data_IF_809854900313
#
_entry.id   IF_809854900313
#
_cell.length_a   1.000
_cell.length_b   1.000
_cell.length_c   1.000
_cell.angle_alpha   90.00
_cell.angle_beta   90.00
_cell.angle_gamma   90.00
#
_symmetry.space_group_name_H-M   'P 1'
#
loop_
_entity.id
_entity.type
_entity.pdbx_description
1 polymer ?
#
# COMPACT_ATOMS: atom_id res chain seq x y z
N UNK A 1 -7.94 19.71 -6.69
CA UNK A 1 -8.60 18.24 -6.69
C UNK A 1 -9.35 18.64 -5.17
N UNK A 2 -10.71 17.65 -5.73
CA UNK A 2 -11.72 17.16 -4.45
C UNK A 2 -10.96 16.66 -3.17
N UNK A 3 -11.16 17.14 -2.21
CA UNK A 3 -10.65 16.34 -0.91
C UNK A 3 -11.61 15.88 -0.38
N UNK A 4 -11.81 14.08 -0.09
CA UNK A 4 -12.52 13.53 -0.08
C UNK A 4 -12.62 12.98 1.74
N UNK A 5 -13.18 13.65 3.17
CA UNK A 5 -13.01 13.76 4.37
C UNK A 5 -13.04 11.73 4.23
N UNK A 6 -12.01 10.76 5.09
CA UNK A 6 -12.25 9.96 5.40
C UNK A 6 -12.29 9.64 6.86
N UNK A 7 -11.77 10.64 7.83
CA UNK A 7 -11.95 10.68 9.02
C UNK A 7 -11.90 12.23 9.60
N UNK A 8 -12.37 12.48 10.84
CA UNK A 8 -11.99 13.63 11.79
C UNK A 8 -10.70 13.78 11.31
N UNK A 9 -9.92 13.14 11.25
CA UNK A 9 -8.21 13.58 10.67
C UNK A 9 -7.25 13.43 9.76
N UNK A 10 -8.19 12.64 8.91
CA UNK A 10 -7.58 12.24 7.15
C UNK A 10 -8.38 12.50 5.98
N UNK A 11 -7.63 13.15 4.68
CA UNK A 11 -8.55 13.52 4.28
C UNK A 11 -7.79 12.78 2.82
N UNK A 12 -8.58 12.46 1.52
CA UNK A 12 -8.13 11.56 0.47
C UNK A 12 -8.06 12.79 -0.60
N UNK A 13 -7.11 12.78 -1.19
CA UNK A 13 -6.52 12.85 -2.85
C UNK A 13 -7.10 11.85 -3.84
N UNK A 14 -7.21 11.32 -4.56
CA UNK A 14 -6.93 10.17 -5.60
C UNK A 14 -7.02 10.91 -7.02
N UNK A 15 -6.13 10.07 -7.49
CA UNK A 15 -5.69 10.60 -9.15
C UNK A 15 -5.08 9.10 -9.70
N UNK A 16 -5.32 8.96 -11.63
CA UNK A 16 -4.99 8.49 -12.21
C UNK A 16 -3.44 8.14 -11.72
N UNK A 17 -2.33 8.63 -10.95
CA UNK A 17 -1.23 9.16 -10.53
C UNK A 17 -0.55 8.72 -9.74
N UNK A 18 -1.58 8.69 -8.10
CA UNK A 18 -1.29 8.76 -6.81
C UNK A 18 -2.78 8.77 -5.81
N UNK A 19 -2.46 7.97 -4.98
CA UNK A 19 -3.16 7.93 -4.20
C UNK A 19 -2.70 9.10 -2.63
N UNK A 20 -3.34 10.36 -1.90
CA UNK A 20 -2.13 10.64 -1.28
C UNK A 20 -3.68 11.11 -0.12
N UNK A 21 -2.87 10.53 1.27
CA UNK A 21 -4.01 10.99 2.09
C UNK A 21 -2.81 11.71 3.55
N UNK A 22 -3.32 12.96 3.61
CA UNK A 22 -3.30 13.89 4.48
C UNK A 22 -3.56 14.28 5.93
N UNK A 23 -2.96 13.61 6.96
CA UNK A 23 -3.41 13.76 8.21
C UNK A 23 -3.28 15.33 8.78
N UNK A 24 -4.29 15.52 9.58
CA UNK A 24 -4.62 16.92 10.15
C UNK A 24 -3.53 16.70 11.12
N UNK A 25 -3.21 15.99 11.60
CA UNK A 25 -1.75 16.11 12.92
C UNK A 25 -1.38 14.37 12.47
N UNK A 26 0.52 14.98 12.67
CA UNK A 26 1.26 14.02 12.89
C UNK A 26 0.86 12.43 13.68
N UNK A 27 0.55 10.79 13.28
CA UNK A 27 -0.01 10.14 13.44
C UNK A 27 1.17 9.11 13.92
N UNK A 28 0.86 8.26 14.85
CA UNK A 28 2.22 6.79 14.71
C UNK A 28 1.58 6.39 13.44
N UNK A 29 2.60 5.31 13.09
CA UNK A 29 2.47 4.46 11.85
C UNK A 29 2.96 3.63 11.77
N UNK A 30 3.02 2.35 11.38
CA UNK A 30 3.68 0.97 11.29
C UNK A 30 3.64 0.78 9.83
N UNK A 31 4.49 0.91 8.94
CA UNK A 31 4.32 -0.66 7.55
C UNK A 31 5.19 -0.91 6.83
N UNK A 32 5.13 -1.27 5.85
CA UNK A 32 6.11 -1.91 5.47
C UNK A 32 6.83 -1.24 3.69
N UNK A 33 5.96 -0.16 4.40
CA UNK A 33 6.41 1.18 2.91
C UNK A 33 7.67 0.93 2.41
N UNK A 34 8.05 1.86 0.92
CA UNK A 34 9.39 1.53 0.34
C UNK A 34 10.04 3.34 1.73
N UNK A 35 9.13 4.14 1.75
CA UNK A 35 9.50 5.19 1.92
C UNK A 35 9.35 5.69 3.31
N UNK A 36 10.27 5.58 4.16
CA UNK A 36 10.31 6.06 5.83
C UNK A 36 8.62 4.35 6.14
N UNK A 37 9.52 3.45 6.10
CA UNK A 37 8.91 2.13 6.04
C UNK A 37 8.98 1.74 7.76
N UNK A 38 8.60 0.63 8.42
CA UNK A 38 8.80 0.51 10.33
C UNK A 38 8.02 1.28 10.62
N UNK A 39 8.26 1.49 11.67
CA UNK A 39 7.14 1.99 13.12
C UNK A 39 8.08 3.55 13.08
N UNK A 40 7.12 4.61 13.28
CA UNK A 40 7.37 5.59 13.13
C UNK A 40 6.11 6.86 13.19
N UNK A 41 6.42 7.66 12.52
CA UNK A 41 5.38 9.01 12.85
C UNK A 41 5.38 9.78 11.03
N UNK A 42 3.42 9.97 10.42
CA UNK A 42 3.29 10.44 9.26
C UNK A 42 2.52 12.04 9.45
N UNK A 43 2.83 12.76 8.52
CA UNK A 43 1.86 13.53 7.97
C UNK A 43 0.89 13.26 6.92
N UNK A 44 2.13 12.60 6.07
CA UNK A 44 1.31 12.03 4.21
C UNK A 44 1.66 10.63 4.28
N UNK A 45 0.49 9.88 3.85
CA UNK A 45 0.51 8.82 3.28
C UNK A 45 0.66 8.50 1.86
N UNK A 46 1.60 8.32 1.07
CA UNK A 46 1.68 8.59 -0.35
C UNK A 46 1.54 6.99 -1.44
N UNK A 47 0.72 6.50 -1.97
CA UNK A 47 0.76 5.32 -2.86
C UNK A 47 0.59 5.78 -4.21
N UNK A 48 1.72 5.92 -4.82
CA UNK A 48 2.06 6.67 -6.40
C UNK A 48 1.89 5.24 -7.44
N UNK A 49 1.29 5.79 -8.54
CA UNK A 49 1.16 4.85 -9.74
C UNK A 49 3.02 4.97 -9.81
N UNK A 50 3.87 3.43 -10.58
CA UNK A 50 4.74 3.73 -11.21
C UNK A 50 4.62 3.03 -12.23
N UNK A 51 4.53 3.68 -13.65
CA UNK A 51 4.79 2.60 -14.92
C UNK A 51 5.32 1.25 -14.73
N UNK A 52 4.88 0.41 -15.09
CA UNK A 52 5.58 -1.19 -15.52
C UNK A 52 6.76 -1.09 -16.01
N UNK A 53 7.10 -0.32 -16.89
CA UNK A 53 8.27 -0.06 -17.62
C UNK A 53 9.38 0.83 -17.18
N UNK A 54 9.19 1.58 -15.69
CA UNK A 54 9.84 3.00 -15.68
C UNK A 54 11.40 2.90 -15.80
N UNK A 55 12.07 3.06 -16.44
CA UNK A 55 13.88 2.94 -16.36
C UNK A 55 14.71 4.24 -15.47
N UNK A 56 13.24 4.12 -14.72
CA UNK A 56 13.97 4.98 -13.62
C UNK A 56 15.22 4.83 -12.84
N UNK A 57 16.39 5.36 -12.68
CA UNK A 57 17.70 4.80 -12.08
C UNK A 57 18.25 5.04 -11.08
N UNK A 58 17.04 6.22 -10.26
CA UNK A 58 17.10 6.39 -9.08
C UNK A 58 16.95 5.47 -8.16
N UNK A 59 16.68 5.68 -7.30
CA UNK A 59 16.41 4.60 -5.99
C UNK A 59 14.70 5.05 -5.63
N UNK A 60 14.26 4.00 -5.32
CA UNK A 60 12.50 4.24 -5.28
C UNK A 60 12.33 4.94 -3.82
N UNK A 61 13.05 4.93 -3.07
CA UNK A 61 12.94 6.09 -1.97
C UNK A 61 12.74 7.35 -2.35
N UNK A 62 14.08 7.73 -3.13
CA UNK A 62 14.42 8.80 -3.62
C UNK A 62 13.29 9.30 -4.89
N UNK A 63 12.45 8.65 -5.51
CA UNK A 63 11.78 8.45 -6.76
C UNK A 63 10.59 9.20 -5.56
N UNK A 64 10.26 8.80 -4.47
CA UNK A 64 8.71 8.59 -4.30
C UNK A 64 9.33 10.57 -2.89
N UNK A 65 10.27 10.59 -2.51
CA UNK A 65 10.60 11.26 -2.04
C UNK A 65 10.68 13.06 -2.85
N UNK A 66 11.17 12.60 -3.90
CA UNK A 66 11.13 13.75 -5.13
C UNK A 66 9.44 13.98 -6.04
N UNK A 67 8.71 12.98 -5.75
CA UNK A 67 7.16 13.17 -6.38
C UNK A 67 6.80 13.88 -4.57
N UNK A 68 6.65 13.43 -3.80
CA UNK A 68 6.36 14.74 -2.92
C UNK A 68 6.71 15.76 -2.65
N UNK A 69 8.10 16.48 -3.03
CA UNK A 69 8.02 17.60 -2.72
C UNK A 69 7.54 18.35 -4.43
N UNK A 70 7.19 17.60 -5.36
CA UNK A 70 6.85 18.04 -6.54
C UNK A 70 4.94 17.85 -6.12
N UNK A 71 4.51 17.90 -5.25
CA UNK A 71 3.74 17.80 -4.50
C UNK A 71 3.54 19.12 -3.60
N UNK A 72 4.59 19.54 -3.33
CA UNK A 72 4.56 20.49 -1.99
C UNK A 72 4.36 19.68 -0.66
N UNK A 73 4.35 18.87 -0.38
CA UNK A 73 3.85 18.43 0.93
C UNK A 73 5.07 18.62 1.90
N UNK A 74 4.24 19.20 3.48
CA UNK A 74 5.41 19.51 4.06
C UNK A 74 5.15 18.18 5.17
N UNK A 75 6.08 17.74 5.93
CA UNK A 75 5.88 16.96 7.08
C UNK A 75 6.61 15.74 6.67
N UNK A 76 6.32 14.53 7.97
CA UNK A 76 6.82 13.40 7.05
C UNK A 76 6.03 12.60 6.80
N UNK A 77 6.65 11.69 5.39
CA UNK A 77 5.77 11.09 4.50
C UNK A 77 5.92 9.60 4.19
N UNK A 78 4.68 8.79 4.37
CA UNK A 78 5.12 6.95 4.25
C UNK A 78 5.04 7.20 2.91
N UNK A 79 5.61 6.64 2.25
CA UNK A 79 5.34 6.43 0.56
C UNK A 79 6.11 4.62 -0.04
N UNK A 80 4.73 4.04 -0.50
CA UNK A 80 4.21 3.12 -1.19
C UNK A 80 4.36 3.53 -3.07
N UNK A 81 4.82 2.41 -3.71
CA UNK A 81 4.76 2.68 -5.23
C UNK A 81 3.70 1.13 -5.68
N UNK A 82 3.33 1.25 -6.46
CA UNK A 82 2.41 0.35 -7.29
C UNK A 82 2.26 0.64 -8.66
N UNK A 83 2.58 -0.78 -9.32
CA UNK A 83 2.23 -0.81 -10.27
C UNK A 83 0.85 -1.20 -11.09
N UNK A 84 0.30 -1.34 -10.44
CA UNK A 84 -1.64 -2.00 -10.14
C UNK A 84 -2.00 -0.57 -10.63
N UNK A 85 -3.01 -1.15 -12.25
CA UNK A 85 -4.19 -0.04 -12.08
C UNK A 85 -4.76 0.93 -11.15
N UNK A 86 -4.87 2.12 -10.75
CA UNK A 86 -5.66 2.90 -10.24
C UNK A 86 -7.10 2.86 -10.15
N UNK A 87 -7.22 2.40 -11.39
CA UNK A 87 -8.60 1.80 -11.44
C UNK A 87 -9.20 0.67 -10.44
N UNK A 88 -8.17 -0.23 -9.78
CA UNK A 88 -8.62 -1.15 -8.69
C UNK A 88 -8.68 -0.41 -7.41
N UNK A 89 -8.34 0.95 -7.19
CA UNK A 89 -9.16 1.53 -6.02
C UNK A 89 -9.99 1.25 -5.47
N UNK A 90 -10.00 0.76 -4.12
CA UNK A 90 -11.03 0.69 -3.26
C UNK A 90 -10.98 1.27 -2.16
N UNK A 91 -12.43 1.57 -1.65
CA UNK A 91 -12.41 2.40 -0.53
C UNK A 91 -13.53 1.66 0.29
N UNK A 92 -13.15 1.24 1.45
CA UNK A 92 -14.32 0.92 2.65
C UNK A 92 -13.93 1.81 3.43
N UNK A 93 -15.40 1.83 4.48
CA UNK A 93 -15.21 2.53 5.77
C UNK A 93 -16.03 1.74 6.61
N UNK A 94 -16.52 1.95 7.97
CA UNK A 94 -17.05 1.48 9.11
C UNK A 94 -16.77 2.08 10.16
N UNK A 95 -18.13 2.04 11.41
CA UNK A 95 -18.20 2.23 12.19
C UNK A 95 -18.46 1.49 12.94
N UNK A 96 -17.69 0.92 14.03
CA UNK A 96 -17.80 -0.42 14.87
C UNK A 96 -17.46 0.21 16.31
N UNK A 97 -18.79 0.17 17.11
CA UNK A 97 -18.45 0.66 18.30
C UNK A 97 -17.96 1.85 19.14
N UNK A 98 -17.92 3.19 18.27
CA UNK A 98 -17.81 4.45 17.77
C UNK A 98 -16.64 4.60 17.26
N UNK A 99 -15.66 3.33 16.74
CA UNK A 99 -14.51 3.74 15.92
C UNK A 99 -14.22 3.59 14.63
N UNK A 100 -14.31 4.98 14.18
CA UNK A 100 -13.49 4.48 12.84
C UNK A 100 -12.67 3.70 12.30
N UNK A 101 -13.35 2.81 11.09
CA UNK A 101 -12.06 2.29 10.65
C UNK A 101 -12.21 2.40 9.15
N UNK A 102 -11.43 3.02 7.77
CA UNK A 102 -11.29 3.12 6.74
C UNK A 102 -10.03 2.01 6.17
N UNK A 103 -10.38 1.05 5.23
CA UNK A 103 -9.29 0.32 4.37
C UNK A 103 -9.20 0.96 3.44
N UNK A 104 -8.13 1.39 2.45
CA UNK A 104 -7.80 1.69 0.87
C UNK A 104 -6.84 0.61 0.41
N UNK A 105 -7.67 -0.04 -0.79
CA UNK A 105 -6.85 -0.85 -1.19
C UNK A 105 -6.40 -0.45 -2.81
N UNK A 106 -5.43 -0.95 -3.15
CA UNK A 106 -4.77 -1.05 -4.48
C UNK A 106 -4.24 -2.45 -4.90
N UNK A 107 -5.03 -3.08 -6.32
CA UNK A 107 -4.46 -4.82 -6.58
C UNK A 107 -3.94 -4.59 -7.71
N UNK A 108 -2.83 -5.06 -8.16
CA UNK A 108 -2.65 -5.47 -8.74
C UNK A 108 -2.12 -7.57 -9.40
N UNK A 109 -2.55 -8.23 -9.49
CA UNK A 109 -2.37 -9.55 -9.45
C UNK A 109 -1.55 -10.46 -10.74
N UNK A 110 -0.76 -9.57 -11.34
CA UNK A 110 0.57 -10.18 -12.28
C UNK A 110 1.19 -11.08 -12.03
N UNK A 111 1.92 -10.97 -10.77
CA UNK A 111 2.94 -11.65 -9.63
C UNK A 111 2.53 -12.27 -8.76
N UNK A 112 1.01 -12.79 -8.84
CA UNK A 112 0.43 -13.46 -7.60
C UNK A 112 1.60 -14.52 -6.89
N UNK A 113 1.82 -14.73 -5.40
CA UNK A 113 2.65 -15.62 -5.29
C UNK A 113 2.29 -16.33 -3.40
N UNK A 114 2.61 -17.35 -3.55
CA UNK A 114 2.70 -18.39 -2.31
C UNK A 114 3.75 -17.92 -1.21
N UNK A 115 3.70 -17.73 -0.24
CA UNK A 115 4.80 -17.81 0.93
C UNK A 115 5.29 -19.03 1.12
N UNK A 116 6.72 -18.50 0.77
CA UNK A 116 7.74 -19.91 0.24
C UNK A 116 7.49 -20.58 -0.68
N UNK A 117 7.15 -20.18 -1.95
CA UNK A 117 7.56 -20.33 -3.14
C UNK A 117 8.98 -19.83 -3.62
N UNK A 118 9.65 -21.10 -4.10
CA UNK A 118 11.18 -20.53 -4.54
C UNK A 118 11.06 -19.17 -5.29
N UNK A 119 12.12 -18.48 -5.16
CA UNK A 119 12.59 -17.32 -5.61
C UNK A 119 12.82 -17.54 -7.02
N UNK A 120 12.22 -16.88 -8.40
CA UNK A 120 12.47 -17.04 -9.66
C UNK A 120 13.87 -16.04 -10.04
N UNK A 121 14.74 -17.16 -10.05
CA UNK A 121 15.82 -16.58 -10.26
C UNK A 121 15.92 -16.81 -12.04
N UNK A 122 15.26 -15.59 -12.24
CA UNK A 122 15.50 -15.07 -13.97
C UNK A 122 16.79 -14.02 -14.30
N UNK A 123 17.46 -14.68 -14.89
CA UNK A 123 18.61 -13.89 -16.14
C UNK A 123 17.96 -12.81 -16.09
N UNK A 124 19.02 -11.75 -16.32
CA UNK A 124 18.62 -9.98 -16.56
C UNK A 124 18.22 -10.16 -18.58
N UNK A 125 17.44 -10.67 -18.69
CA UNK A 125 17.47 -10.75 -20.13
C UNK A 125 15.96 -11.20 -20.70
N UNK A 126 14.98 -10.58 -20.97
CA UNK A 126 13.86 -11.21 -22.00
C UNK A 126 12.30 -10.81 -22.18
N UNK A 127 12.33 -10.73 -20.57
CA UNK A 127 10.45 -10.59 -20.09
C UNK A 127 10.30 -9.21 -19.04
N UNK A 128 10.23 -7.95 -19.39
CA UNK A 128 9.29 -6.85 -18.35
C UNK A 128 8.61 -8.02 -17.49
N UNK A 129 9.60 -7.93 -16.34
CA UNK A 129 8.34 -8.24 -15.15
C UNK A 129 7.26 -7.33 -15.01
N UNK A 130 5.44 -8.09 -15.25
CA UNK A 130 4.40 -7.55 -14.73
C UNK A 130 4.60 -7.36 -13.60
N UNK A 131 5.31 -6.48 -12.84
CA UNK A 131 4.92 -6.31 -11.25
C UNK A 131 3.56 -5.61 -10.90
N UNK A 132 2.62 -6.87 -10.01
CA UNK A 132 1.75 -6.43 -9.10
C UNK A 132 2.44 -6.35 -7.76
N UNK A 133 1.42 -4.89 -7.49
CA UNK A 133 1.20 -5.07 -5.49
C UNK A 133 -0.55 -4.90 -5.74
N UNK A 134 -0.12 -5.53 -3.92
CA UNK A 134 -1.20 -5.17 -2.99
C UNK A 134 -0.95 -4.68 -1.64
N UNK A 135 -1.25 -2.95 -1.92
CA UNK A 135 -1.27 -1.83 -1.05
C UNK A 135 -2.11 -1.98 -0.43
N UNK A 136 -2.37 -1.66 1.08
CA UNK A 136 -3.43 -1.68 1.64
C UNK A 136 -3.09 -0.56 3.12
N UNK A 137 -4.18 0.36 2.66
CA UNK A 137 -4.02 1.37 3.88
C UNK A 137 -5.04 1.35 5.08
N UNK A 138 -4.57 0.82 6.34
CA UNK A 138 -5.64 0.83 7.25
C UNK A 138 -5.62 2.22 7.88
N UNK A 139 -6.85 2.79 7.85
CA UNK A 139 -6.60 4.40 9.06
C UNK A 139 -7.81 3.26 10.10
N UNK A 140 -7.63 4.22 11.19
CA UNK A 140 -8.39 3.81 12.12
C UNK A 140 -8.45 5.34 13.10
N UNK A 141 -9.87 5.99 13.78
CA UNK A 141 -9.76 7.02 14.69
C UNK A 141 -8.98 6.55 16.26
N UNK A 142 -9.12 4.90 16.65
CA UNK A 142 -8.83 4.17 17.69
C UNK A 142 -7.36 4.96 17.92
N UNK A 143 -6.52 5.32 19.19
CA UNK A 143 -5.22 5.45 19.62
C UNK A 143 -5.00 4.07 19.94
N UNK A 144 -4.00 3.40 19.43
CA UNK A 144 -3.27 2.29 19.36
C UNK A 144 -1.91 2.45 19.85
N UNK A 145 -1.56 1.45 20.96
CA UNK A 145 -0.02 1.29 21.54
C UNK A 145 0.66 0.48 19.84
N UNK A 146 1.87 0.59 20.28
CA UNK A 146 3.05 0.16 19.45
C UNK A 146 2.46 -1.58 19.68
N UNK A 147 2.39 -2.42 20.42
CA UNK A 147 1.50 -3.48 20.50
C UNK A 147 0.50 -3.98 19.45
N UNK A 148 -0.60 -2.99 19.99
CA UNK A 148 -1.36 -3.45 19.29
C UNK A 148 -1.84 -2.88 17.69
N UNK A 149 -0.74 -1.43 17.17
CA UNK A 149 -0.35 -1.60 15.54
C UNK A 149 0.02 -2.77 15.17
N UNK A 150 1.15 -3.56 15.38
CA UNK A 150 1.27 -4.42 15.23
C UNK A 150 0.79 -5.91 15.14
N UNK A 151 -0.33 -6.07 15.99
CA UNK A 151 -1.83 -6.76 16.02
C UNK A 151 -2.12 -6.35 14.90
N UNK A 152 -2.64 -5.09 14.35
CA UNK A 152 -3.42 -4.02 13.63
C UNK A 152 -2.64 -4.83 12.00
N UNK A 153 -1.40 -4.90 12.13
CA UNK A 153 -0.49 -4.86 10.98
C UNK A 153 -0.90 -6.56 10.59
N UNK A 154 -0.78 -7.51 11.34
CA UNK A 154 -0.81 -8.49 11.17
C UNK A 154 -2.37 -9.39 10.90
N UNK A 155 -3.11 -8.97 11.48
CA UNK A 155 -4.72 -9.09 11.03
C UNK A 155 -5.02 -8.43 9.74
N UNK A 156 -4.48 -7.16 9.17
CA UNK A 156 -4.70 -6.91 8.44
C UNK A 156 -4.00 -7.45 6.94
N UNK A 157 -3.22 -7.90 7.28
CA UNK A 157 -2.25 -8.87 6.69
C UNK A 157 -2.56 -10.38 6.02
N UNK A 158 -3.21 -11.09 7.26
CA UNK A 158 -3.90 -11.92 7.37
C UNK A 158 -5.52 -11.85 6.58
N UNK A 159 -6.38 -10.89 6.26
CA UNK A 159 -7.47 -10.43 5.82
C UNK A 159 -7.00 -10.83 4.71
N UNK A 160 -6.21 -9.90 3.73
CA UNK A 160 -5.59 -9.78 2.42
C UNK A 160 -5.60 -11.08 2.03
N UNK A 161 -4.91 -11.78 2.87
CA UNK A 161 -4.67 -13.00 2.45
C UNK A 161 -5.85 -14.21 2.23
N UNK A 162 -6.30 -14.03 3.11
CA UNK A 162 -7.70 -14.67 3.08
C UNK A 162 -8.60 -14.17 1.66
N UNK A 163 -8.71 -13.11 1.67
CA UNK A 163 -8.99 -12.55 0.26
C UNK A 163 -8.67 -12.76 -0.98
N UNK A 164 -6.91 -13.48 -1.00
CA UNK A 164 -6.99 -13.98 -2.11
C UNK A 164 -7.19 -15.57 -2.14
N UNK A 165 -7.22 -16.51 -0.77
CA UNK A 165 -8.02 -17.45 -0.83
C UNK A 165 -9.12 -17.58 -1.50
N UNK A 166 -9.91 -16.81 -0.84
CA UNK A 166 -11.55 -16.70 -1.20
C UNK A 166 -12.17 -16.46 -2.48
N UNK A 167 -10.73 -15.43 -3.09
CA UNK A 167 -10.75 -15.27 -4.51
C UNK A 167 -10.32 -16.41 -5.79
N UNK A 168 -9.68 -17.71 -4.78
CA UNK A 168 -9.24 -18.83 -5.78
C UNK A 168 -8.31 -18.29 -6.45
N UNK A 169 -7.08 -17.29 -5.90
CA UNK A 169 -5.95 -16.93 -6.73
C UNK A 169 -5.19 -18.10 -6.01
N UNK A 170 -4.29 -18.60 -7.63
CA UNK A 170 -2.89 -19.31 -7.51
C UNK A 170 -1.84 -18.50 -7.89
N UNK A 171 -0.79 -18.99 -7.20
CA UNK A 171 0.78 -18.79 -7.24
C UNK A 171 0.98 -19.53 -8.56
N UNK A 172 1.19 -19.16 -9.93
CA UNK A 172 1.82 -19.60 -10.73
C UNK A 172 3.12 -20.67 -10.52
N UNK A 173 4.12 -20.53 -9.36
CA UNK A 173 4.61 -21.44 -9.47
C UNK A 173 4.93 -22.59 -8.29
N UNK A 174 4.20 -22.93 -7.30
CA UNK A 174 3.28 -23.90 -6.89
C UNK A 174 2.30 -24.33 -7.12
N UNK A 175 1.51 -23.76 -7.71
CA UNK A 175 0.11 -24.01 -7.89
C UNK A 175 -0.99 -23.82 -6.68
N UNK A 176 -0.27 -23.15 -5.36
CA UNK A 176 -1.18 -23.05 -3.77
C UNK A 176 -1.54 -21.82 -4.18
N UNK A 177 -2.96 -21.62 -3.22
CA UNK A 177 -3.39 -20.48 -3.09
C UNK A 177 -2.29 -19.36 -2.66
N UNK A 178 -2.25 -17.98 -3.27
CA UNK A 178 -1.70 -17.08 -3.33
C UNK A 178 -1.47 -16.51 -2.14
N UNK A 179 -0.66 -15.90 -1.35
CA UNK A 179 -0.59 -15.36 -0.27
C UNK A 179 -0.61 -13.66 0.08
N UNK A 180 0.02 -13.47 -1.08
CA UNK A 180 0.65 -11.79 -1.71
C UNK A 180 0.86 -11.77 -3.19
N UNK A 181 1.70 -10.85 -3.49
CA UNK A 181 2.69 -10.75 -5.03
C UNK A 181 3.86 -10.37 -4.57
N UNK A 182 4.75 -10.78 -5.22
CA UNK A 182 5.57 -10.78 -4.84
C UNK A 182 6.92 -10.81 -6.19
#
# INVERSE_FOLDING_TARGET
MSATQLTQYALLSHTDNHIHIALRKTHQVISSAVLNGGMGYADHILNINVASNSTCTAAADESLLQYSQNLNLNGTIVGMMTSASMKSFRLEQATVQGIDIVVIVTSGLSNPRHVGDHAEHREMTTSTTDVGTINTIVLTSALLTEAALVEALMIATEAKTAALIDAEVLSPISQQFATGTG
#
